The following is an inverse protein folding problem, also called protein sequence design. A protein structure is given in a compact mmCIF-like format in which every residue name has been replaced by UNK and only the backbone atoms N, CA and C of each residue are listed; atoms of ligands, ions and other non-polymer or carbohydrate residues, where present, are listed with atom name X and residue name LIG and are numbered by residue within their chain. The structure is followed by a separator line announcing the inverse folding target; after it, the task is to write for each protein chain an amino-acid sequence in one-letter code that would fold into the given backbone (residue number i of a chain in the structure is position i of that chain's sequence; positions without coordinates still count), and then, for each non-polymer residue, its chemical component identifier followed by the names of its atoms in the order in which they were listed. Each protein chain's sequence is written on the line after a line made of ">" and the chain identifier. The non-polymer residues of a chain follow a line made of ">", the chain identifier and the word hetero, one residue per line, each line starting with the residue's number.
data_IF_660919295902
#
_entry.id   IF_660919295902
#
_cell.length_a   1.000
_cell.length_b   1.000
_cell.length_c   1.000
_cell.angle_alpha   90.00
_cell.angle_beta   90.00
_cell.angle_gamma   90.00
#
_symmetry.space_group_name_H-M   'P 1'
#
loop_
_entity.id
_entity.type
_entity.pdbx_description
1 polymer ?
#
# COMPACT_ATOMS: atom_id res chain seq x y z
N UNK A 1 -13.97 -10.19 -45.59
CA UNK A 1 -14.89 -10.64 -44.40
C UNK A 1 -13.41 -11.04 -43.19
N UNK A 2 -13.29 -9.37 -42.99
CA UNK A 2 -12.71 -9.26 -41.67
C UNK A 2 -13.15 -9.69 -40.28
N UNK A 3 -13.01 -10.92 -39.99
CA UNK A 3 -13.64 -11.55 -38.59
C UNK A 3 -12.99 -10.55 -37.67
N UNK A 4 -13.86 -9.75 -37.09
CA UNK A 4 -13.64 -8.62 -35.46
C UNK A 4 -13.19 -10.10 -34.99
N UNK A 5 -12.65 -10.42 -34.51
CA UNK A 5 -12.10 -11.49 -33.76
C UNK A 5 -12.46 -11.20 -32.27
N UNK A 6 -13.93 -11.31 -31.82
CA UNK A 6 -14.29 -10.87 -30.65
C UNK A 6 -13.30 -10.76 -29.20
N UNK A 7 -12.96 -10.03 -28.58
CA UNK A 7 -12.15 -10.39 -27.84
C UNK A 7 -13.33 -10.77 -26.55
N UNK A 8 -13.44 -11.82 -26.90
CA UNK A 8 -13.62 -12.57 -25.41
C UNK A 8 -12.76 -11.44 -23.84
N UNK A 9 -14.16 -11.44 -23.21
CA UNK A 9 -13.83 -10.63 -22.08
C UNK A 9 -12.84 -11.72 -20.76
N UNK A 10 -11.25 -10.64 -21.26
CA UNK A 10 -10.19 -11.50 -20.47
C UNK A 10 -10.65 -11.60 -19.14
N UNK A 11 -11.06 -12.65 -18.38
CA UNK A 11 -11.58 -13.12 -16.97
C UNK A 11 -10.70 -11.49 -15.98
N UNK A 12 -11.02 -11.31 -15.06
CA UNK A 12 -10.57 -10.32 -14.26
C UNK A 12 -9.29 -11.04 -13.97
N UNK A 13 -8.29 -10.62 -13.51
CA UNK A 13 -6.90 -10.89 -13.55
C UNK A 13 -6.76 -11.37 -12.01
N UNK A 14 -6.58 -12.52 -11.68
CA UNK A 14 -6.81 -13.54 -10.34
C UNK A 14 -6.42 -12.50 -9.07
N UNK A 15 -5.35 -12.17 -9.51
CA UNK A 15 -4.86 -11.03 -8.38
C UNK A 15 -5.01 -9.65 -8.45
N UNK A 16 -6.39 -9.63 -9.19
CA UNK A 16 -7.30 -8.48 -8.84
C UNK A 16 -8.35 -8.49 -7.24
N UNK A 17 -8.62 -9.71 -7.38
CA UNK A 17 -9.59 -10.29 -6.22
C UNK A 17 -8.69 -10.97 -5.43
N UNK A 18 -7.45 -11.25 -5.31
CA UNK A 18 -7.09 -11.66 -4.16
C UNK A 18 -6.90 -10.39 -3.33
N UNK A 19 -6.43 -9.11 -4.59
CA UNK A 19 -6.08 -7.78 -3.75
C UNK A 19 -7.33 -7.47 -2.94
N UNK A 20 -8.49 -7.52 -3.52
CA UNK A 20 -9.94 -7.18 -3.10
C UNK A 20 -10.19 -7.71 -1.64
N UNK A 21 -10.22 -9.22 -1.56
CA UNK A 21 -10.39 -10.21 -0.55
C UNK A 21 -9.45 -9.94 0.28
N UNK A 22 -7.90 -10.30 -0.06
CA UNK A 22 -6.72 -9.56 1.46
C UNK A 22 -7.30 -7.74 2.24
N UNK A 23 -7.54 -7.00 0.88
CA UNK A 23 -8.09 -5.39 1.81
C UNK A 23 -8.91 -6.01 2.32
N UNK A 24 -10.32 -6.31 1.72
CA UNK A 24 -11.29 -6.99 2.92
C UNK A 24 -11.34 -7.43 4.27
N UNK A 25 -10.30 -8.34 4.13
CA UNK A 25 -10.00 -9.04 4.98
C UNK A 25 -9.44 -7.74 6.46
N UNK A 26 -8.74 -7.24 6.21
CA UNK A 26 -7.27 -6.23 6.73
C UNK A 26 -8.33 -5.21 7.40
N UNK A 27 -9.80 -4.65 6.30
CA UNK A 27 -10.53 -3.52 6.36
C UNK A 27 -11.13 -3.77 7.87
N UNK A 28 -11.97 -5.16 7.91
CA UNK A 28 -12.70 -5.94 8.78
C UNK A 28 -11.77 -5.32 10.48
N UNK A 29 -10.48 -6.39 10.00
CA UNK A 29 -9.75 -6.97 11.15
C UNK A 29 -9.50 -5.05 12.09
N UNK A 30 -9.08 -4.62 11.46
CA UNK A 30 -8.57 -3.35 11.86
C UNK A 30 -9.40 -1.71 11.54
N UNK A 31 -10.89 -2.11 11.18
CA UNK A 31 -11.90 -0.78 10.94
C UNK A 31 -11.92 -0.56 12.31
N UNK A 32 -12.20 -1.08 13.73
CA UNK A 32 -12.06 -0.19 15.30
C UNK A 32 -10.88 0.10 15.54
N UNK A 33 -9.83 0.19 15.42
CA UNK A 33 -8.76 0.73 15.46
C UNK A 33 -8.43 1.71 14.68
N UNK A 34 -9.00 1.57 13.26
CA UNK A 34 -8.73 2.73 12.20
C UNK A 34 -10.06 4.40 12.86
N UNK A 35 -10.99 3.75 13.38
CA UNK A 35 -11.87 4.62 13.98
C UNK A 35 -11.29 5.05 15.42
N UNK A 36 -10.87 4.79 16.03
CA UNK A 36 -10.42 4.92 17.35
C UNK A 36 -9.17 6.16 17.37
N UNK A 37 -8.12 6.06 16.16
CA UNK A 37 -7.39 6.39 16.13
C UNK A 37 -7.70 8.37 15.12
N UNK A 38 -8.69 8.18 14.38
CA UNK A 38 -9.41 9.11 13.80
C UNK A 38 -10.27 10.03 15.01
N UNK A 39 -11.02 9.34 16.00
CA UNK A 39 -11.26 9.69 16.93
C UNK A 39 -10.39 10.68 17.77
N UNK A 40 -9.37 9.86 18.10
CA UNK A 40 -8.60 10.45 19.03
C UNK A 40 -8.17 11.74 18.90
N UNK A 41 -7.57 11.90 17.36
CA UNK A 41 -6.95 12.74 16.80
C UNK A 41 -8.02 13.57 16.70
N UNK A 42 -9.28 13.94 16.19
CA UNK A 42 -10.15 14.48 15.77
C UNK A 42 -11.11 15.34 17.25
N UNK A 43 -11.13 14.84 18.74
CA UNK A 43 -11.68 14.95 20.03
C UNK A 43 -10.81 15.13 20.88
N UNK A 44 -9.36 15.49 20.41
CA UNK A 44 -8.41 15.56 21.55
C UNK A 44 -7.94 14.96 22.75
N UNK A 45 -8.38 13.36 22.40
CA UNK A 45 -8.49 12.46 23.99
C UNK A 45 -7.47 11.30 23.59
N UNK A 46 -6.83 10.73 25.01
CA UNK A 46 -6.15 9.66 24.66
C UNK A 46 -6.92 8.66 23.47
N UNK A 47 -5.37 7.92 22.85
CA UNK A 47 -6.45 6.46 22.01
C UNK A 47 -7.27 5.62 22.78
N UNK A 48 -6.71 5.42 23.69
CA UNK A 48 -7.45 4.25 24.93
C UNK A 48 -8.44 4.52 25.10
N UNK A 49 -9.04 5.62 25.05
CA UNK A 49 -9.85 6.57 25.74
C UNK A 49 -11.69 5.50 25.15
N UNK A 50 -12.48 4.90 25.97
CA UNK A 50 -13.39 4.47 25.39
C UNK A 50 -14.55 4.49 24.69
N UNK A 51 -14.35 5.94 25.21
CA UNK A 51 -15.30 6.59 23.78
C UNK A 51 -14.96 6.78 22.68
N UNK A 52 -13.83 6.00 22.09
CA UNK A 52 -13.43 6.36 20.86
C UNK A 52 -13.57 4.77 20.03
N UNK A 53 -14.33 3.66 20.81
CA UNK A 53 -14.45 2.32 20.32
C UNK A 53 -15.74 2.56 20.39
N UNK A 54 -16.70 3.14 20.80
CA UNK A 54 -18.13 3.08 21.15
C UNK A 54 -18.69 3.13 19.92
N UNK A 55 -19.31 2.28 19.25
CA UNK A 55 -19.31 1.95 17.52
C UNK A 55 -18.28 1.48 16.72
N UNK A 56 -17.06 0.71 16.95
CA UNK A 56 -16.16 0.24 16.54
C UNK A 56 -16.01 0.06 14.71
N UNK A 57 -17.39 -0.34 14.03
CA UNK A 57 -17.90 -0.31 12.80
C UNK A 57 -18.63 0.39 12.27
N UNK A 58 -18.39 1.65 12.93
CA UNK A 58 -19.14 2.39 12.11
C UNK A 58 -18.35 3.28 10.80
N UNK A 59 -19.48 3.16 9.82
CA UNK A 59 -18.46 3.27 8.90
C UNK A 59 -18.20 1.86 8.00
N UNK A 60 -17.86 1.12 8.51
CA UNK A 60 -17.21 -0.02 7.90
C UNK A 60 -17.51 -0.17 6.52
N UNK A 61 -18.85 -0.34 5.99
CA UNK A 61 -18.96 -0.41 4.62
C UNK A 61 -17.89 0.51 3.81
N UNK A 62 -17.55 2.03 4.09
CA UNK A 62 -17.29 2.91 3.33
C UNK A 62 -15.39 2.59 3.32
N UNK A 63 -14.93 2.13 5.03
CA UNK A 63 -13.79 1.19 4.76
C UNK A 63 -13.04 0.32 4.09
N UNK A 64 -14.23 -0.56 4.12
CA UNK A 64 -14.17 -2.08 3.22
C UNK A 64 -14.35 -1.78 2.08
N UNK A 65 -15.43 -0.75 1.18
CA UNK A 65 -14.95 -0.06 0.09
C UNK A 65 -13.74 0.30 -0.54
N UNK A 66 -13.45 1.29 0.12
CA UNK A 66 -12.02 2.23 -0.22
C UNK A 66 -10.94 1.70 0.08
N UNK A 67 -10.81 0.14 1.14
CA UNK A 67 -9.45 -0.69 1.08
C UNK A 67 -9.35 -1.82 0.12
N UNK A 68 -10.66 -2.36 -0.10
CA UNK A 68 -10.50 -3.58 -1.48
C UNK A 68 -10.58 -2.91 -2.73
N UNK A 69 -11.03 -1.31 -3.27
CA UNK A 69 -10.72 -0.87 -4.05
C UNK A 69 -9.60 -0.41 -4.42
N UNK A 70 -8.85 0.39 -3.13
CA UNK A 70 -7.25 0.69 -3.07
C UNK A 70 -6.10 -0.08 -3.20
N UNK A 71 -6.58 -1.51 -2.49
CA UNK A 71 -6.00 -2.55 -2.50
C UNK A 71 -5.83 -3.31 -3.93
N UNK A 72 -7.26 -3.39 -4.55
CA UNK A 72 -7.15 -4.25 -5.65
C UNK A 72 -6.14 -2.82 -7.11
N UNK A 73 -6.04 -1.69 -6.62
CA UNK A 73 -5.49 -0.59 -7.57
C UNK A 73 -4.31 -0.84 -6.95
N UNK A 74 -3.94 -0.57 -5.95
CA UNK A 74 -2.62 0.02 -5.83
C UNK A 74 -1.02 -0.92 -5.69
N UNK A 75 -1.21 -2.49 -5.73
CA UNK A 75 -0.39 -3.37 -6.33
C UNK A 75 -0.32 -3.58 -7.61
N UNK A 76 -1.55 -3.65 -8.48
CA UNK A 76 -1.44 -3.86 -10.19
C UNK A 76 -0.81 -2.00 -10.41
N UNK A 77 -0.85 -1.25 -9.93
CA UNK A 77 -0.32 -0.02 -10.52
C UNK A 77 1.24 0.26 -9.75
N UNK A 78 1.56 -0.21 -8.98
CA UNK A 78 2.83 -0.51 -8.07
C UNK A 78 4.08 -1.00 -9.42
N UNK A 79 3.28 -2.87 -9.67
CA UNK A 79 3.94 -3.41 -10.50
C UNK A 79 4.19 -3.11 -11.91
N UNK A 80 2.73 -2.14 -12.69
CA UNK A 80 2.80 -1.70 -13.70
C UNK A 80 3.63 -0.43 -13.87
N UNK A 81 4.37 0.28 -13.16
CA UNK A 81 4.96 1.66 -13.01
C UNK A 81 6.68 1.01 -12.29
N UNK A 82 6.75 -0.20 -11.61
CA UNK A 82 8.01 -0.61 -11.66
C UNK A 82 8.51 -1.28 -13.12
N UNK A 83 7.63 -2.39 -13.32
CA UNK A 83 8.26 -2.63 -14.31
C UNK A 83 8.65 -1.94 -15.49
N UNK A 84 7.89 -1.32 -15.67
CA UNK A 84 7.84 0.39 -17.03
C UNK A 84 9.34 1.03 -16.45
N UNK A 85 9.04 1.08 -15.37
CA UNK A 85 10.71 1.92 -15.05
C UNK A 85 12.02 0.82 -15.39
N UNK A 86 11.80 -0.71 -15.02
CA UNK A 86 12.75 -1.72 -15.09
C UNK A 86 13.26 -1.88 -16.33
N UNK A 87 12.45 -1.53 -17.48
CA UNK A 87 12.45 -1.75 -18.85
C UNK A 87 13.52 -0.53 -19.39
N UNK A 88 12.95 0.73 -18.99
CA UNK A 88 13.42 1.85 -19.59
C UNK A 88 15.12 2.03 -18.92
N UNK A 89 14.75 1.32 -17.73
CA UNK A 89 16.12 1.82 -16.93
C UNK A 89 17.54 0.70 -17.84
N UNK A 90 17.04 -0.36 -18.13
CA UNK A 90 17.69 -1.52 -19.10
C UNK A 90 17.92 -0.97 -20.46
N UNK A 91 17.14 -0.37 -21.53
CA UNK A 91 17.36 -0.24 -22.26
C UNK A 91 18.52 1.11 -22.64
N UNK A 92 18.29 2.42 -21.30
CA UNK A 92 19.21 3.13 -21.30
C UNK A 92 20.88 2.49 -20.88
N UNK A 93 20.99 1.64 -20.05
CA UNK A 93 22.16 1.16 -20.17
C UNK A 93 22.72 0.42 -21.01
N UNK A 94 21.46 -0.58 -21.96
CA UNK A 94 22.05 -0.89 -22.97
C UNK A 94 22.50 -0.21 -24.39
N UNK A 95 22.07 0.99 -23.92
CA UNK A 95 22.33 2.21 -25.14
C UNK A 95 23.55 3.01 -25.06
N UNK A 96 23.84 3.17 -23.78
CA UNK A 96 25.24 3.51 -23.31
C UNK A 96 26.61 2.58 -23.97
N UNK A 97 26.25 1.61 -23.10
CA UNK A 97 27.45 -0.04 -23.08
C UNK A 97 27.23 0.05 -25.00
N UNK A 98 26.34 0.11 -26.16
CA UNK A 98 26.77 -0.15 -26.77
C UNK A 98 27.27 1.60 -27.62
N UNK A 99 26.86 2.39 -26.74
CA UNK A 99 27.62 3.67 -27.33
C UNK A 99 29.33 3.84 -26.38
N UNK A 100 29.29 2.89 -25.60
CA UNK A 100 30.98 2.85 -25.02
C UNK A 100 31.77 2.20 -26.01
N UNK A 101 30.97 1.04 -27.12
CA UNK A 101 31.66 -0.07 -27.82
C UNK A 101 31.66 0.49 -28.66
N UNK A 102 30.98 1.57 -29.51
CA UNK A 102 30.91 2.55 -30.65
C UNK A 102 32.10 3.19 -30.81
N UNK A 103 32.73 3.76 -29.56
CA UNK A 103 33.78 5.51 -29.64
C UNK A 103 35.29 4.24 -29.49
N UNK A 104 35.63 4.12 -30.50
CA UNK A 104 37.28 3.94 -31.19
C UNK A 104 37.91 4.13 -29.65
N UNK A 105 38.36 2.90 -29.50
CA UNK A 105 39.82 2.71 -28.21
C UNK A 105 40.39 4.50 -28.72
N UNK A 106 40.76 4.79 -27.92
CA UNK A 106 41.54 5.63 -27.94
C UNK A 106 42.94 5.29 -27.57
N UNK A 107 43.76 4.84 -28.50
CA UNK A 107 45.20 3.79 -28.43
C UNK A 107 46.12 4.93 -27.31
N UNK A 108 46.19 5.02 -26.65
CA UNK A 108 47.30 5.65 -25.91
C UNK A 108 47.47 6.00 -24.52
N UNK A 109 46.56 5.65 -23.53
CA UNK A 109 46.74 5.56 -22.04
C UNK A 109 46.59 4.40 -21.69
N UNK A 110 47.72 3.99 -21.02
CA UNK A 110 47.93 3.24 -19.96
C UNK A 110 46.81 2.81 -18.37
N UNK A 111 45.49 3.07 -18.59
CA UNK A 111 44.74 3.05 -17.75
C UNK A 111 44.85 1.37 -17.25
N UNK A 112 45.44 1.77 -15.42
CA UNK A 112 45.13 1.44 -15.26
C UNK A 112 43.70 0.45 -14.89
N UNK A 113 43.42 -0.62 -15.11
CA UNK A 113 42.24 -1.46 -14.15
C UNK A 113 41.98 -0.80 -13.30
N UNK A 114 41.35 -0.07 -12.76
CA UNK A 114 40.92 0.27 -11.59
C UNK A 114 39.89 0.06 -11.35
N UNK A 115 38.99 -1.41 -11.22
CA UNK A 115 37.88 -2.22 -10.83
C UNK A 115 37.42 -0.79 -10.40
N UNK A 116 36.06 -0.84 -10.68
CA UNK A 116 34.70 0.11 -10.39
C UNK A 116 34.32 -0.19 -9.01
N UNK A 117 34.94 0.46 -7.62
CA UNK A 117 34.91 -0.41 -6.48
C UNK A 117 33.52 -0.70 -6.06
N UNK A 118 33.53 -2.15 -5.84
CA UNK A 118 31.99 -2.48 -5.67
C UNK A 118 31.00 -1.57 -4.83
N UNK A 119 30.40 -1.16 -5.02
CA UNK A 119 29.62 0.15 -4.30
C UNK A 119 29.24 -0.65 -3.23
N UNK A 120 29.59 0.26 -2.22
CA UNK A 120 29.51 -0.37 -0.66
C UNK A 120 28.41 -0.58 -0.38
N UNK A 121 27.68 -1.00 0.37
CA UNK A 121 26.20 -1.41 0.82
C UNK A 121 25.36 -0.22 1.57
N UNK A 122 26.03 0.89 1.46
CA UNK A 122 25.11 2.17 1.62
C UNK A 122 24.86 2.92 0.63
N UNK A 123 25.61 2.66 -0.64
CA UNK A 123 24.47 3.46 -2.00
C UNK A 123 23.43 2.93 -2.48
N UNK A 124 22.82 4.46 -2.63
CA UNK A 124 21.12 3.94 -2.94
C UNK A 124 21.51 3.80 -4.67
N UNK A 125 20.73 2.72 -4.94
CA UNK A 125 20.89 1.99 -6.32
C UNK A 125 20.22 2.22 -7.25
N UNK A 126 20.00 2.58 -8.43
CA UNK A 126 18.72 2.47 -9.68
C UNK A 126 17.63 2.22 -9.39
N UNK A 127 18.04 0.86 -8.73
CA UNK A 127 16.70 0.08 -8.71
C UNK A 127 15.90 0.00 -7.43
N UNK A 128 16.76 0.73 -5.90
CA UNK A 128 15.66 1.79 -5.55
C UNK A 128 15.44 2.31 -5.63
N UNK A 129 16.02 3.74 -6.51
CA UNK A 129 15.47 4.79 -7.48
C UNK A 129 13.99 4.46 -7.67
N UNK A 130 14.17 3.39 -8.89
CA UNK A 130 12.83 2.82 -9.09
C UNK A 130 11.81 2.45 -8.70
N UNK A 131 12.33 1.77 -7.54
CA UNK A 131 11.25 1.59 -6.55
C UNK A 131 10.59 2.50 -6.09
N UNK A 132 11.18 3.80 -5.35
CA UNK A 132 10.72 4.89 -4.82
C UNK A 132 9.35 5.65 -6.20
N UNK A 133 10.60 5.43 -6.60
CA UNK A 133 9.40 6.31 -8.16
C UNK A 133 8.31 5.47 -7.68
N UNK A 134 8.07 4.12 -8.54
CA UNK A 134 6.91 3.63 -8.66
C UNK A 134 5.77 3.68 -7.82
N UNK A 135 6.30 3.62 -6.32
CA UNK A 135 5.64 3.83 -5.11
C UNK A 135 5.03 5.18 -5.03
N UNK A 136 6.08 6.22 -5.27
CA UNK A 136 5.30 7.86 -5.68
C UNK A 136 4.22 7.93 -6.50
N UNK A 137 4.56 7.34 -7.38
CA UNK A 137 3.21 7.00 -8.75
C UNK A 137 2.02 6.65 -8.60
N UNK A 138 1.91 5.45 -7.45
CA UNK A 138 1.14 4.59 -7.53
C UNK A 138 0.28 4.99 -6.36
N UNK A 139 1.18 5.68 -5.28
CA UNK A 139 0.40 6.90 -4.18
C UNK A 139 -0.39 7.48 -4.48
N UNK A 140 0.46 8.27 -5.84
CA UNK A 140 -0.02 9.99 -6.25
C UNK A 140 -1.34 9.15 -7.10
N UNK A 141 -1.71 8.68 -8.13
CA UNK A 141 -2.53 7.84 -8.77
C UNK A 141 -4.09 7.49 -7.67
N UNK A 142 -3.64 6.51 -6.86
CA UNK A 142 -4.75 6.23 -6.27
C UNK A 142 -5.11 6.90 -5.20
N UNK A 143 -4.42 7.94 -4.69
CA UNK A 143 -4.79 9.10 -3.85
C UNK A 143 -6.05 9.54 -4.41
N UNK A 144 -5.63 10.51 -5.45
CA UNK A 144 -6.39 11.69 -6.58
C UNK A 144 -7.39 10.67 -6.69
N UNK A 145 -7.83 9.27 -7.25
CA UNK A 145 -9.05 8.47 -7.63
C UNK A 145 -9.96 8.39 -6.55
N UNK A 146 -9.10 8.01 -5.14
CA UNK A 146 -9.92 8.00 -4.13
C UNK A 146 -10.41 8.60 -3.19
N UNK A 147 -9.58 9.98 -3.02
CA UNK A 147 -10.06 10.85 -2.11
C UNK A 147 -11.84 11.33 -2.24
N UNK A 148 -12.54 10.95 -3.16
CA UNK A 148 -13.97 11.26 -2.66
C UNK A 148 -14.56 10.03 -2.09
N UNK A 149 -14.12 8.97 -2.33
CA UNK A 149 -14.65 7.87 -1.20
C UNK A 149 -13.76 8.17 0.58
N UNK A 150 -12.84 8.45 0.16
CA UNK A 150 -12.40 9.05 1.92
C UNK A 150 -13.12 10.30 2.36
N UNK A 151 -13.23 11.08 1.65
CA UNK A 151 -14.04 12.24 2.09
C UNK A 151 -15.37 12.21 2.80
N UNK A 152 -16.41 10.55 1.99
CA UNK A 152 -17.27 10.60 3.01
C UNK A 152 -17.13 9.65 4.09
N UNK A 153 -16.15 8.76 3.89
CA UNK A 153 -15.75 7.26 5.07
C UNK A 153 -15.61 8.69 6.66
N UNK A 154 -14.94 9.81 5.97
CA UNK A 154 -14.40 10.93 7.12
C UNK A 154 -15.61 11.32 8.01
N UNK A 155 -16.54 11.55 6.93
CA UNK A 155 -17.50 12.57 7.62
C UNK A 155 -18.67 11.13 7.87
N UNK A 156 -18.93 10.15 7.92
CA UNK A 156 -19.72 9.30 8.53
C UNK A 156 -18.88 8.70 9.59
N UNK A 157 -17.45 9.09 9.72
CA UNK A 157 -16.71 8.24 11.25
C UNK A 157 -17.14 9.59 12.53
N UNK A 158 -17.25 10.63 11.80
CA UNK A 158 -17.77 11.87 12.43
C UNK A 158 -19.03 11.90 13.11
N UNK A 159 -20.14 11.14 12.60
CA UNK A 159 -21.68 10.86 12.87
C UNK A 159 -22.36 9.30 13.38
N UNK A 160 -22.61 9.30 14.24
CA UNK A 160 -22.58 7.85 14.58
C UNK A 160 -24.67 6.73 13.88
N UNK A 161 -25.18 8.05 13.37
CA UNK A 161 -26.02 7.80 12.66
C UNK A 161 -26.62 7.69 11.03
N UNK A 162 -25.13 7.47 10.11
CA UNK A 162 -25.54 7.87 9.15
C UNK A 162 -24.95 6.42 8.25
N UNK A 163 -25.66 6.35 7.25
CA UNK A 163 -25.22 5.53 6.07
C UNK A 163 -24.30 6.17 5.37
N UNK A 164 -23.44 5.64 4.26
CA UNK A 164 -22.43 6.20 3.22
C UNK A 164 -23.25 7.21 2.07
N UNK A 165 -24.40 6.35 1.55
CA UNK A 165 -25.26 7.18 0.52
C UNK A 165 -26.30 8.47 1.61
N UNK A 166 -26.25 8.41 2.24
CA UNK A 166 -27.36 9.52 3.24
C UNK A 166 -26.04 10.70 3.02
N UNK A 167 -24.74 10.57 3.73
CA UNK A 167 -23.62 11.04 3.61
C UNK A 167 -23.15 11.81 2.68
N UNK A 168 -22.99 11.03 1.44
CA UNK A 168 -22.52 11.56 0.23
C UNK A 168 -23.40 12.51 -0.38
N UNK A 169 -24.84 12.28 -0.25
CA UNK A 169 -25.90 13.32 -0.65
C UNK A 169 -25.77 14.60 0.40
N UNK A 170 -25.71 14.69 1.86
CA UNK A 170 -25.68 15.88 2.39
C UNK A 170 -24.56 16.30 2.02
N UNK A 171 -23.54 15.81 1.82
CA UNK A 171 -22.23 16.87 1.22
C UNK A 171 -22.52 17.30 0.30
N UNK A 172 -23.15 16.70 -0.70
CA UNK A 172 -22.98 16.93 -2.22
C UNK A 172 -24.56 18.25 -1.94
N UNK A 173 -25.52 17.91 -1.15
CA UNK A 173 -26.26 19.02 -0.89
C UNK A 173 -25.74 20.46 -0.42
N UNK A 174 -24.66 20.51 0.89
CA UNK A 174 -24.24 21.43 1.27
C UNK A 174 -23.44 22.19 0.61
N UNK A 175 -22.37 21.37 -0.26
CA UNK A 175 -21.27 22.03 -0.49
C UNK A 175 -20.91 21.54 -2.34
N UNK A 176 -21.69 20.66 -2.73
CA UNK A 176 -21.51 20.54 -4.50
C UNK A 176 -20.83 19.61 -4.33
N UNK A 177 -19.73 19.83 -5.06
CA UNK A 177 -18.91 18.95 -5.57
C UNK A 177 -17.31 19.08 -4.63
N UNK A 178 -17.27 20.26 -3.94
CA UNK A 178 -16.08 20.89 -3.19
C UNK A 178 -16.15 20.32 -1.52
N UNK A 179 -16.81 19.40 -1.32
CA UNK A 179 -16.42 18.65 -0.21
C UNK A 179 -15.45 17.24 -0.52
N UNK A 180 -15.81 16.89 -1.52
CA UNK A 180 -15.02 15.70 -2.55
C UNK A 180 -13.80 15.79 -2.75
N UNK A 181 -13.10 17.01 -2.72
CA UNK A 181 -12.41 17.75 -2.71
C UNK A 181 -11.84 18.08 -1.93
N UNK A 182 -11.87 17.88 -1.06
CA UNK A 182 -11.50 18.30 0.33
C UNK A 182 -10.15 17.85 0.73
N UNK A 183 -8.97 18.35 1.28
CA UNK A 183 -7.86 17.42 1.33
C UNK A 183 -7.33 17.07 0.52
N UNK A 184 -7.45 17.07 -1.23
CA UNK A 184 -6.93 15.71 -2.01
C UNK A 184 -5.58 16.15 -1.97
N UNK A 185 -4.56 17.52 -1.71
CA UNK A 185 -3.02 18.14 -1.89
C UNK A 185 -2.71 17.17 -0.77
N UNK A 186 -2.94 17.04 1.22
CA UNK A 186 -2.55 16.32 1.72
C UNK A 186 -2.92 15.00 1.24
N UNK A 187 -3.72 14.31 0.59
CA UNK A 187 -3.73 13.17 0.90
C UNK A 187 -3.20 12.44 -0.39
N UNK A 188 -2.54 13.22 -1.37
CA UNK A 188 -1.82 13.06 -2.53
C UNK A 188 -0.15 13.32 -1.52
N UNK A 189 0.30 13.92 -1.12
CA UNK A 189 1.54 14.65 -0.23
C UNK A 189 1.72 13.43 0.55
N UNK A 190 0.79 12.58 1.59
CA UNK A 190 0.75 12.06 2.52
C UNK A 190 1.29 9.94 1.11
N UNK A 191 0.59 9.82 0.72
CA UNK A 191 0.41 8.73 0.10
C UNK A 191 1.94 8.77 -1.25
N UNK A 192 1.96 9.33 -1.61
CA UNK A 192 3.55 9.49 -2.51
C UNK A 192 4.29 9.37 -1.24
N UNK A 193 4.84 10.21 -0.37
CA UNK A 193 5.55 10.55 0.84
C UNK A 193 5.61 8.60 1.34
N UNK A 194 4.74 8.20 1.63
CA UNK A 194 4.63 6.94 2.13
C UNK A 194 4.01 5.55 0.92
N UNK A 195 4.21 5.46 -0.22
CA UNK A 195 4.27 4.77 -1.21
C UNK A 195 5.66 4.30 -1.93
N UNK A 196 6.58 5.75 -1.66
CA UNK A 196 7.92 6.18 -2.40
C UNK A 196 8.61 5.23 -1.09
N UNK A 197 8.57 5.86 0.23
CA UNK A 197 9.00 5.17 1.13
C UNK A 197 9.11 3.62 1.77
N UNK A 198 7.95 3.59 1.35
CA UNK A 198 7.80 1.93 1.99
C UNK A 198 8.21 1.11 1.06
N UNK A 199 7.63 1.46 -0.07
CA UNK A 199 8.57 0.75 -1.43
C UNK A 199 10.11 0.42 -1.35
N UNK A 200 10.89 1.38 -1.42
CA UNK A 200 12.21 1.43 -1.07
C UNK A 200 12.76 0.50 0.41
N UNK A 201 12.25 0.94 1.58
CA UNK A 201 12.84 0.07 2.54
C UNK A 201 12.31 -0.89 2.32
N UNK A 202 11.13 -1.14 1.95
CA UNK A 202 10.80 -2.79 1.99
C UNK A 202 11.52 -3.70 0.98
N UNK A 203 12.16 -3.74 0.11
CA UNK A 203 12.89 -4.14 -0.99
C UNK A 203 14.63 -4.17 -0.48
N UNK A 204 14.95 -2.83 0.47
CA UNK A 204 16.26 -2.88 0.89
C UNK A 204 16.52 -4.21 1.92
N UNK A 205 15.80 -3.82 3.13
CA UNK A 205 15.24 -4.79 4.60
C UNK A 205 15.09 -6.00 4.25
N UNK A 206 13.89 -6.23 2.85
CA UNK A 206 14.02 -7.72 2.34
C UNK A 206 15.59 -8.49 1.57
N UNK A 207 16.34 -7.57 1.05
CA UNK A 207 17.18 -7.44 0.54
C UNK A 207 18.93 -8.19 1.54
N UNK A 208 18.51 -7.13 2.41
CA UNK A 208 19.68 -7.23 3.38
C UNK A 208 19.58 -8.90 4.07
N UNK A 209 18.01 -8.76 4.64
CA UNK A 209 17.60 -10.23 4.85
C UNK A 209 17.76 -11.37 4.43
N UNK A 210 17.76 -11.16 3.02
CA UNK A 210 18.30 -12.36 2.15
C UNK A 210 20.10 -12.57 2.05
N UNK A 211 20.33 -11.53 2.43
CA UNK A 211 21.90 -11.65 2.32
C UNK A 211 22.42 -11.79 3.09
N UNK A 212 22.00 -11.77 4.42
CA UNK A 212 22.18 -12.49 5.89
C UNK A 212 22.09 -13.93 6.12
N UNK A 213 21.28 -14.46 5.22
CA UNK A 213 20.88 -15.95 5.35
C UNK A 213 22.23 -16.44 3.95
N UNK A 214 22.19 -15.94 3.38
CA UNK A 214 22.89 -16.51 2.41
C UNK A 214 24.71 -16.67 3.52
N UNK A 215 25.20 -15.62 4.19
CA UNK A 215 26.29 -15.35 4.68
C UNK A 215 25.91 -16.50 5.80
N UNK A 216 25.10 -16.37 6.20
CA UNK A 216 24.89 -17.44 7.60
C UNK A 216 24.83 -19.11 7.07
N UNK A 217 24.63 -19.20 6.26
CA UNK A 217 24.42 -20.71 5.48
C UNK A 217 26.21 -21.16 4.65
N UNK A 218 26.49 -19.96 4.73
CA UNK A 218 27.89 -20.73 4.56
C UNK A 218 28.56 -21.15 4.97
N UNK A 219 28.49 -20.38 6.46
CA UNK A 219 29.62 -20.36 8.32
C UNK A 219 28.84 -21.22 8.76
N UNK A 220 27.51 -21.99 8.62
CA UNK A 220 27.17 -22.39 9.88
C UNK A 220 26.96 -24.12 9.64
N UNK A 221 27.63 -24.91 10.77
CA UNK A 221 27.08 -26.09 10.37
C UNK A 221 25.31 -26.88 10.61
N UNK A 222 25.79 -28.00 9.92
CA UNK A 222 24.56 -28.93 9.59
C UNK A 222 23.39 -29.01 11.00
N UNK A 223 24.09 -28.93 12.50
CA UNK A 223 22.86 -28.65 13.38
C UNK A 223 22.15 -27.10 13.17
N UNK A 224 23.12 -26.10 12.88
CA UNK A 224 22.47 -24.53 13.46
C UNK A 224 21.22 -24.23 12.52
N UNK A 225 21.80 -25.05 10.88
CA UNK A 225 20.26 -25.05 9.80
C UNK A 225 19.07 -24.74 10.39
N UNK A 226 18.77 -25.70 11.48
CA UNK A 226 17.41 -25.55 12.19
C UNK A 226 16.82 -24.83 12.75
N UNK A 227 17.61 -23.82 12.84
CA UNK A 227 17.08 -22.65 14.21
C UNK A 227 16.81 -21.47 13.35
N UNK A 228 17.16 -21.36 11.78
CA UNK A 228 17.34 -20.08 11.27
C UNK A 228 15.52 -20.29 10.44
N UNK A 229 15.18 -18.64 11.38
CA UNK A 229 13.74 -18.19 11.05
C UNK A 229 13.49 -18.62 9.35
N UNK A 230 11.96 -19.19 9.36
CA UNK A 230 11.67 -19.55 7.41
C UNK A 230 11.72 -17.90 7.01
N UNK A 231 11.45 -18.32 5.44
CA UNK A 231 12.09 -16.89 5.02
C UNK A 231 10.88 -15.66 4.79
N UNK A 232 9.65 -16.26 5.34
CA UNK A 232 8.15 -15.51 5.18
C UNK A 232 8.12 -14.61 6.65
N UNK A 233 8.99 -15.29 7.47
CA UNK A 233 8.64 -14.10 9.20
C UNK A 233 10.10 -13.32 8.79
N UNK A 234 11.20 -13.16 8.20
CA UNK A 234 12.04 -11.73 7.98
C UNK A 234 11.14 -10.83 6.91
N UNK A 235 10.08 -11.38 5.76
CA UNK A 235 9.76 -10.52 5.29
C UNK A 235 8.39 -9.72 5.26
N UNK A 236 7.87 -10.77 6.74
CA UNK A 236 6.68 -10.13 7.91
C UNK A 236 7.52 -9.05 8.05
N UNK A 237 8.24 -9.05 9.06
CA UNK A 237 9.15 -7.83 9.57
C UNK A 237 9.65 -7.22 9.29
N UNK A 238 10.48 -7.40 7.81
CA UNK A 238 10.72 -6.35 7.20
C UNK A 238 9.57 -4.93 6.62
N UNK A 239 8.62 -5.96 6.50
CA UNK A 239 7.21 -5.24 5.47
C UNK A 239 6.61 -4.28 6.77
N UNK A 240 6.41 -4.94 8.19
CA UNK A 240 6.21 -4.27 9.30
C UNK A 240 7.04 -3.26 9.51
N UNK A 241 8.61 -3.00 9.30
CA UNK A 241 9.19 -2.20 9.73
C UNK A 241 8.98 -1.01 8.86
N UNK A 242 9.47 -1.25 7.80
CA UNK A 242 9.17 -0.46 6.37
C UNK A 242 7.66 0.61 6.22
N UNK A 243 6.48 -0.45 6.93
CA UNK A 243 5.35 0.47 6.93
C UNK A 243 5.45 1.18 7.89
N UNK A 244 6.08 1.11 9.42
CA UNK A 244 5.68 1.75 10.32
C UNK A 244 7.27 3.37 9.78
N UNK A 245 7.76 2.68 9.59
CA UNK A 245 8.92 3.86 9.29
C UNK A 245 8.40 4.79 8.13
N UNK A 246 7.90 4.36 6.87
CA UNK A 246 6.83 5.12 6.04
C UNK A 246 5.36 5.84 6.35
N UNK A 247 5.09 5.12 7.62
CA UNK A 247 3.79 6.37 8.21
C UNK A 247 4.34 7.05 9.33
N UNK A 248 5.48 6.88 9.69
CA UNK A 248 6.16 7.96 10.63
C UNK A 248 6.60 8.83 9.86
N UNK A 249 6.94 9.39 8.89
CA UNK A 249 7.34 10.21 8.00
C UNK A 249 5.98 10.80 7.07
N UNK A 250 5.23 10.08 6.62
CA UNK A 250 4.38 10.85 6.12
C UNK A 250 2.87 11.02 7.35
N UNK A 251 3.25 10.93 8.43
CA UNK A 251 2.43 11.61 9.65
C UNK A 251 1.90 12.95 9.57
N UNK A 252 2.76 13.61 9.64
CA UNK A 252 2.16 15.11 9.48
C UNK A 252 1.53 15.53 8.44
N UNK A 253 1.80 14.99 7.30
CA UNK A 253 0.59 14.98 5.94
C UNK A 253 -0.95 14.61 6.37
N UNK A 254 -0.91 12.93 6.89
CA UNK A 254 -1.90 12.22 7.74
C UNK A 254 -2.81 13.33 8.82
N UNK A 255 -2.05 13.41 9.61
CA UNK A 255 -2.05 14.81 10.49
C UNK A 255 -2.98 15.96 9.58
N UNK A 256 -2.56 16.83 8.77
CA UNK A 256 -3.08 17.69 8.02
C UNK A 256 -4.57 17.33 7.56
N UNK A 257 -4.84 15.86 6.93
CA UNK A 257 -5.62 15.31 6.29
C UNK A 257 -7.12 14.98 7.00
N UNK A 258 -6.44 14.86 8.36
CA UNK A 258 -7.56 14.54 9.14
C UNK A 258 -8.56 15.92 9.58
N UNK A 259 -7.73 16.87 9.84
CA UNK A 259 -7.82 18.50 9.79
C UNK A 259 -8.74 18.85 9.00
N UNK A 260 -8.47 18.55 7.79
CA UNK A 260 -9.42 19.31 6.49
C UNK A 260 -10.20 18.43 6.75
N UNK A 261 -10.58 17.09 7.00
CA UNK A 261 -11.94 16.39 6.77
C UNK A 261 -12.94 16.30 8.11
N UNK A 262 -11.97 17.20 9.02
CA UNK A 262 -12.93 16.91 10.27
C UNK A 262 -13.82 18.58 10.04
N UNK A 263 -13.45 19.35 9.01
CA UNK A 263 -13.96 21.02 9.35
C UNK A 263 -15.56 20.80 8.13
N UNK A 264 -16.80 21.22 8.98
CA UNK A 264 -17.98 21.21 7.99
C UNK A 264 -17.94 20.90 6.28
N UNK A 265 -19.00 20.04 5.69
CA UNK A 265 -18.99 20.09 4.22
C UNK A 265 -18.99 21.55 3.86
N UNK A 266 -19.72 23.09 4.69
CA UNK A 266 -20.27 23.86 4.13
C UNK A 266 -18.94 24.80 4.20
N UNK A 267 -17.73 24.44 4.53
CA UNK A 267 -16.64 25.29 5.52
C UNK A 267 -15.52 24.82 4.36
N UNK A 268 -14.32 25.65 3.95
CA UNK A 268 -13.10 25.59 3.00
C UNK A 268 -12.52 25.15 4.73
N UNK A 269 -11.64 23.85 3.85
CA UNK A 269 -10.72 23.14 5.27
C UNK A 269 -9.62 24.22 5.17
N UNK A 270 -9.08 24.13 6.55
CA UNK A 270 -7.81 24.55 6.83
C UNK A 270 -6.78 24.71 5.98
N UNK A 271 -5.77 25.57 5.78
CA UNK A 271 -4.78 25.25 4.84
C UNK A 271 -3.88 24.89 5.65
N UNK A 272 -2.76 24.02 4.77
CA UNK A 272 -2.00 23.53 5.26
C UNK A 272 -0.52 24.44 6.37
N UNK A 273 -0.17 25.47 5.84
CA UNK A 273 0.00 25.77 7.32
C UNK A 273 -0.34 26.59 8.12
N UNK A 274 -1.90 27.08 8.15
CA UNK A 274 -2.40 27.09 9.03
C UNK A 274 -2.44 25.68 10.18
N UNK A 275 -2.81 24.77 9.71
CA UNK A 275 -2.80 23.42 10.68
C UNK A 275 -1.69 23.06 11.65
N UNK A 276 -0.28 23.33 11.20
CA UNK A 276 0.92 23.72 11.25
C UNK A 276 1.58 24.61 12.08
N UNK A 277 0.80 26.18 12.23
CA UNK A 277 0.88 27.16 12.86
C UNK A 277 0.26 27.07 14.16
N UNK A 278 -1.04 26.29 14.02
CA UNK A 278 -1.68 25.55 15.32
C UNK A 278 -1.43 24.63 15.85
N UNK A 279 -0.79 23.09 15.16
CA UNK A 279 0.05 22.46 15.98
C UNK A 279 1.26 23.08 17.12
N UNK A 280 2.15 23.82 16.24
CA UNK A 280 3.22 24.77 16.42
C UNK A 280 3.14 25.48 18.13
N UNK A 281 1.98 26.09 18.48
CA UNK A 281 1.55 27.12 19.24
C UNK A 281 0.62 26.42 20.37
N UNK A 282 0.11 24.95 19.71
CA UNK A 282 -0.69 23.91 21.18
C UNK A 282 0.90 23.45 21.86
N UNK A 283 1.23 22.99 20.83
CA UNK A 283 2.69 21.79 21.52
C UNK A 283 3.70 22.82 21.90
N UNK A 284 3.78 24.19 21.62
CA UNK A 284 4.66 25.52 22.39
C UNK A 284 3.94 25.89 23.99
N UNK A 285 2.86 25.74 23.58
CA UNK A 285 1.68 25.96 25.04
C UNK A 285 2.19 25.00 25.86
N UNK A 286 2.05 23.60 25.31
CA UNK A 286 2.07 22.40 26.49
C UNK A 286 3.70 22.68 27.38
N UNK A 287 4.45 23.20 25.89
CA UNK A 287 5.94 22.60 26.12
C UNK A 287 6.28 23.71 28.03
N UNK A 288 5.48 25.23 27.49
CA UNK A 288 5.75 26.54 28.72
C UNK A 288 4.95 25.59 29.77
N UNK A 289 3.55 25.11 29.84
CA UNK A 289 2.68 24.60 31.07
C UNK A 289 3.73 23.39 31.60
N UNK A 290 3.79 22.44 30.99
CA UNK A 290 4.35 20.70 31.14
C UNK A 290 5.83 20.37 30.85
N UNK A 291 6.40 21.24 30.61
CA UNK A 291 7.72 20.90 29.98
C UNK A 291 7.86 20.22 28.19
N UNK A 292 9.41 19.96 28.07
CA UNK A 292 9.69 19.54 27.12
C UNK A 292 9.00 17.88 26.66
N UNK A 293 9.62 17.06 27.04
CA UNK A 293 8.65 16.31 27.61
C UNK A 293 7.03 15.72 26.94
N UNK A 294 6.06 16.59 27.82
CA UNK A 294 4.96 16.26 27.35
C UNK A 294 4.63 17.04 25.89
N UNK A 295 5.34 18.23 25.80
CA UNK A 295 5.39 18.54 24.08
C UNK A 295 5.94 17.78 23.36
N UNK A 296 6.15 17.13 23.30
CA UNK A 296 6.85 16.07 22.75
C UNK A 296 5.78 14.87 22.00
N UNK A 297 5.92 13.89 23.33
CA UNK A 297 4.50 13.15 23.80
C UNK A 297 3.01 14.06 22.67
N UNK A 298 2.87 15.27 23.37
CA UNK A 298 1.94 15.56 22.36
C UNK A 298 2.02 15.43 20.92
N UNK A 299 2.43 16.60 20.37
CA UNK A 299 3.10 16.04 19.14
C UNK A 299 2.80 14.94 18.47
N UNK A 300 3.46 14.12 19.06
CA UNK A 300 3.38 12.60 18.53
C UNK A 300 2.15 12.00 18.42
N UNK A 301 1.02 12.24 19.56
CA UNK A 301 0.20 11.65 20.08
C UNK A 301 -0.91 12.49 18.84
N UNK A 302 -0.62 13.78 18.70
CA UNK A 302 -1.72 14.55 17.55
C UNK A 302 -1.28 14.12 15.76
N UNK A 303 -0.02 13.53 15.60
CA UNK A 303 0.42 12.43 14.48
C UNK A 303 -0.10 11.58 14.39
N UNK A 304 -0.48 10.75 15.37
CA UNK A 304 -0.54 9.47 15.44
C UNK A 304 0.65 8.56 15.30
N UNK A 305 1.88 8.81 15.87
CA UNK A 305 2.95 8.51 15.50
C UNK A 305 3.06 8.01 17.42
N UNK A 306 3.00 5.90 17.25
CA UNK A 306 3.15 5.53 17.78
C UNK A 306 1.76 4.17 17.40
N UNK A 307 0.62 4.08 18.06
CA UNK A 307 -0.72 3.13 17.50
C UNK A 307 -0.25 3.38 15.87
N UNK A 308 -0.69 4.25 15.23
CA UNK A 308 -0.92 4.95 14.26
C UNK A 308 0.16 4.16 13.31
N UNK A 309 1.33 4.27 13.70
CA UNK A 309 2.44 3.93 12.77
C UNK A 309 2.47 2.12 12.95
N UNK A 310 2.32 1.55 14.40
CA UNK A 310 2.30 0.02 14.29
C UNK A 310 1.39 -0.69 13.70
N UNK A 311 0.23 -0.01 13.60
CA UNK A 311 -1.94 -0.25 12.98
C UNK A 311 -1.09 -0.83 11.41
N UNK A 312 -0.14 0.57 10.56
CA UNK A 312 0.03 0.73 9.53
C UNK A 312 0.94 -0.47 9.28
N UNK A 313 1.97 -0.66 10.11
CA UNK A 313 2.99 -1.48 9.66
C UNK A 313 2.77 -3.05 9.48
N UNK A 314 1.73 -3.34 10.64
CA UNK A 314 1.36 -4.94 10.72
C UNK A 314 -0.25 -4.80 9.69
N UNK A 315 -0.71 -4.17 9.43
CA UNK A 315 -1.78 -3.99 8.47
C UNK A 315 -1.15 -4.03 7.29
N UNK A 316 0.11 -3.51 6.63
CA UNK A 316 0.78 -3.69 5.48
C UNK A 316 1.13 -5.29 5.28
N UNK A 317 1.80 -5.90 6.05
CA UNK A 317 2.50 -7.16 6.35
C UNK A 317 1.44 -8.23 6.49
N UNK A 318 0.34 -7.72 7.29
CA UNK A 318 -0.95 -8.65 7.07
C UNK A 318 -1.69 -9.06 5.51
N UNK A 319 -1.86 -7.72 4.94
CA UNK A 319 -2.42 -7.94 3.75
C UNK A 319 -1.54 -8.30 2.71
N UNK A 320 -0.21 -7.97 2.90
CA UNK A 320 0.52 -8.76 1.88
C UNK A 320 0.99 -10.24 2.26
N UNK A 321 0.84 -10.86 3.50
CA UNK A 321 0.73 -12.40 3.43
C UNK A 321 -0.53 -12.95 3.16
N UNK A 322 -1.37 -12.34 3.68
CA UNK A 322 -2.95 -12.48 2.49
C UNK A 322 -3.15 -12.38 0.75
N UNK A 323 -2.79 -11.41 0.67
CA UNK A 323 -2.35 -11.41 -0.64
C UNK A 323 -1.82 -13.02 -1.56
N UNK A 324 -0.46 -12.95 -1.18
CA UNK A 324 0.05 -14.17 -1.36
C UNK A 324 -0.29 -15.26 -1.11
N UNK A 325 -0.85 -15.78 0.15
CA UNK A 325 -1.75 -16.92 0.23
C UNK A 325 -3.12 -16.92 -0.59
N UNK A 326 -3.80 -16.21 -0.90
CA UNK A 326 -4.60 -16.00 -1.30
C UNK A 326 -4.48 -16.58 -3.17
N UNK A 327 -3.70 -15.96 -3.63
CA UNK A 327 -2.90 -15.95 -5.10
C UNK A 327 -2.34 -17.35 -5.29
N UNK A 328 -1.86 -17.72 -4.26
CA UNK A 328 -1.19 -19.20 -4.33
C UNK A 328 -2.14 -20.07 -4.08
N UNK A 329 -3.75 -19.69 -3.50
CA UNK A 329 -4.61 -21.05 -3.44
C UNK A 329 -5.27 -21.06 -5.11
N UNK A 330 -5.18 -19.72 -5.15
CA UNK A 330 -5.95 -19.41 -6.47
C UNK A 330 -5.60 -20.14 -8.00
N UNK A 331 -4.07 -20.10 -7.58
CA UNK A 331 -3.23 -20.78 -8.48
C UNK A 331 -3.22 -22.01 -8.23
N UNK A 332 -3.19 -22.46 -7.86
CA UNK A 332 -3.36 -24.26 -7.40
C UNK A 332 -4.60 -24.68 -7.53
N UNK A 333 -5.78 -23.79 -7.34
CA UNK A 333 -6.71 -24.28 -8.01
C UNK A 333 -7.33 -24.54 -9.37
N UNK A 334 -6.45 -23.63 -9.67
CA UNK A 334 -6.65 -23.28 -11.54
C UNK A 334 -5.95 -24.52 -12.07
N UNK A 335 -4.87 -24.79 -11.44
CA UNK A 335 -3.89 -25.88 -12.66
C UNK A 335 -4.39 -27.38 -11.59
N UNK A 336 -5.25 -27.46 -10.87
CA UNK A 336 -5.90 -28.28 -10.89
C UNK A 336 -7.43 -28.75 -11.65
N UNK A 337 -7.72 -27.27 -12.02
CA UNK A 337 -8.98 -27.42 -12.99
C UNK A 337 -8.43 -27.83 -14.26
N UNK A 338 -7.27 -27.19 -14.82
CA UNK A 338 -6.61 -27.88 -16.29
C UNK A 338 -5.72 -28.85 -16.47
N UNK A 339 -5.74 -29.74 -15.10
CA UNK A 339 -4.92 -30.96 -15.06
C UNK A 339 -5.81 -32.63 -14.97
N UNK A 340 -7.60 -31.96 -14.52
CA UNK A 340 -8.56 -32.99 -14.98
C UNK A 340 -8.05 -33.25 -16.65
N UNK A 341 -8.19 -34.55 -16.80
CA UNK A 341 -7.99 -35.27 -17.57
C UNK A 341 -9.51 -34.85 -18.53
N UNK A 342 -9.43 -34.10 -19.71
CA UNK A 342 -10.10 -34.32 -20.54
C UNK A 342 -10.42 -35.48 -20.28
N UNK A 343 -11.58 -36.79 -20.74
CA UNK A 343 -12.03 -37.83 -20.32
C UNK A 343 -12.51 -37.61 -21.78
N UNK A 344 -12.01 -37.21 -22.99
CA UNK A 344 -12.02 -37.33 -24.22
C UNK A 344 -11.75 -39.19 -24.37
N UNK A 345 -12.89 -39.68 -23.93
CA UNK A 345 -12.32 -41.39 -24.13
C UNK A 345 -13.07 -42.10 -23.54
N UNK A 346 -14.60 -41.77 -22.92
CA UNK A 346 -15.42 -42.89 -22.58
C UNK A 346 -16.53 -43.00 -23.79
N UNK A 347 -16.54 -44.25 -24.62
CA UNK A 347 -17.41 -44.29 -25.66
C UNK A 347 -18.37 -43.86 -25.29
N UNK A 348 -18.78 -42.55 -25.96
CA UNK A 348 -20.84 -42.46 -25.96
C UNK A 348 -20.70 -44.17 -26.80
N UNK A 349 -21.95 -43.87 -25.62
CA UNK A 349 -22.66 -45.50 -25.60
C UNK A 349 -23.90 -44.51 -26.58
N UNK A 350 -24.12 -45.11 -27.82
CA UNK A 350 -25.27 -44.94 -28.94
C UNK A 350 -26.21 -45.70 -28.23
N UNK A 351 -26.93 -44.75 -27.03
CA UNK A 351 -28.33 -45.56 -26.84
C UNK A 351 -29.25 -45.64 -28.16
N UNK A 352 -29.14 -46.98 -29.08
CA UNK A 352 -30.03 -47.09 -30.14
C UNK A 352 -31.38 -46.90 -29.51
N UNK A 353 -31.96 -45.90 -29.66
CA UNK A 353 -33.46 -46.06 -29.05
C UNK A 353 -34.21 -46.80 -30.14
N UNK A 354 -34.17 -48.43 -30.09
CA UNK A 354 -35.65 -49.02 -30.82
C UNK A 354 -36.74 -48.57 -30.41
N UNK A 355 -37.74 -48.08 -31.88
CA UNK A 355 -38.40 -47.80 -31.53
C UNK A 355 -39.26 -48.83 -32.45
N UNK A 356 -40.07 -49.63 -31.42
CA UNK A 356 -40.60 -50.71 -31.39
C UNK A 356 -42.17 -50.12 -32.24
N UNK A 357 -42.65 -50.12 -33.37
CA UNK A 357 -43.66 -50.41 -34.05
C UNK A 357 -44.15 -51.05 -34.57
N UNK A 358 -44.99 -52.05 -33.95
CA UNK A 358 -46.32 -53.11 -34.29
C UNK A 358 -46.75 -53.65 -33.63
#
# INVERSE_FOLDING_TARGET
>A
QTTLGGLAPRPPPIKFWCGLCSGAIVAGSFNPIDRALYLSVKNERPFLNLANFRTPYQGFINSLLYRAVSGGIYFPLEDVFYTTLQRETKKRRARLEARRRAMPAKRGSTETNAAVPAAGSGAFTQTDLNAMVAGIAAGTVSATLLNPIQAVRYHCWGRDDRTVLVAAREMFASGRIRPFTKGVVATVLRDSLFGGYFTFARKRLSAEAAQRRSSASSSASSSDLASAAPPERSEFAATVLAGMMAAALSAPMNFVRNMQFSSSPSEPGPSIPRVFRNLYARTAAVRRSKGTRASVQYAFARMNIGWGTMRVGLGMAVGALLYEALNASAHSYLEAKTSVPQLKGLPVKTTTTTTTTT
#
